data_IF_957746496905
#
_entry.id   IF_957746496905
#
_cell.length_a   1.000
_cell.length_b   1.000
_cell.length_c   1.000
_cell.angle_alpha   90.00
_cell.angle_beta   90.00
_cell.angle_gamma   90.00
#
_symmetry.space_group_name_H-M   'P 1'
#
loop_
_entity.id
_entity.type
_entity.pdbx_description
1 polymer ?
#
# COMPACT_ATOMS: atom_id res chain seq x y z
N UNK A 1 11.49 -8.15 0.04
CA UNK A 1 11.82 -9.49 -0.51
C UNK A 1 12.32 -8.47 -2.17
N UNK A 2 12.77 -8.97 -3.21
CA UNK A 2 13.77 -8.77 -4.20
C UNK A 2 12.66 -9.38 -5.64
N UNK A 3 12.16 -8.51 -6.10
CA UNK A 3 11.55 -9.18 -7.61
C UNK A 3 11.77 -7.72 -8.66
N UNK A 4 10.65 -8.64 -9.75
CA UNK A 4 11.19 -7.36 -10.65
C UNK A 4 9.84 -7.84 -11.37
N UNK A 5 9.23 -6.20 -12.44
CA UNK A 5 8.29 -7.13 -13.43
C UNK A 5 8.31 -8.15 -14.29
N UNK A 6 7.58 -8.77 -14.67
CA UNK A 6 7.64 -9.90 -15.30
C UNK A 6 7.27 -9.82 -16.65
N UNK A 7 5.89 -9.08 -16.89
CA UNK A 7 4.60 -9.21 -17.59
C UNK A 7 3.70 -7.78 -17.39
N UNK A 8 3.41 -6.82 -18.67
CA UNK A 8 2.14 -6.17 -18.19
C UNK A 8 1.09 -6.33 -20.01
N UNK A 9 0.28 -5.90 -18.70
CA UNK A 9 -1.07 -6.25 -19.44
C UNK A 9 -2.37 -4.65 -19.36
N UNK A 10 -2.53 -4.58 -20.96
CA UNK A 10 -3.52 -3.36 -20.71
C UNK A 10 -4.70 -4.09 -21.15
N UNK A 11 -6.11 -3.42 -20.42
CA UNK A 11 -6.92 -4.19 -20.37
C UNK A 11 -7.24 -5.65 -20.35
N UNK A 12 -6.39 -5.90 -19.01
CA UNK A 12 -6.54 -7.60 -18.66
C UNK A 12 -8.35 -7.95 -18.67
N UNK A 13 -8.17 -9.30 -18.63
CA UNK A 13 -9.12 -10.31 -18.59
C UNK A 13 -9.38 -10.64 -16.61
N UNK A 14 -9.95 -10.48 -16.16
CA UNK A 14 -10.07 -11.57 -14.45
C UNK A 14 -10.39 -12.64 -14.69
N UNK A 15 -9.52 -13.63 -14.10
CA UNK A 15 -9.82 -15.45 -13.87
C UNK A 15 -9.69 -15.33 -12.42
N UNK A 16 -11.08 -15.31 -11.71
CA UNK A 16 -11.18 -15.57 -10.41
C UNK A 16 -10.13 -16.80 -9.88
N UNK A 17 -9.71 -16.64 -8.84
CA UNK A 17 -8.91 -18.07 -8.39
C UNK A 17 -10.18 -18.95 -7.62
N UNK A 18 -9.96 -20.54 -8.29
CA UNK A 18 -10.68 -21.15 -7.09
C UNK A 18 -11.57 -21.10 -6.02
N UNK A 19 -10.81 -20.25 -5.24
CA UNK A 19 -11.14 -20.21 -3.68
C UNK A 19 -12.04 -19.07 -3.85
N UNK A 20 -11.93 -18.43 -4.62
CA UNK A 20 -12.91 -16.53 -4.49
C UNK A 20 -13.96 -17.35 -6.00
N UNK A 21 -13.95 -18.63 -6.40
CA UNK A 21 -15.23 -19.00 -7.03
C UNK A 21 -16.27 -19.91 -5.80
N UNK A 22 -15.60 -20.71 -4.97
CA UNK A 22 -16.11 -21.26 -4.30
C UNK A 22 -16.85 -20.88 -3.02
N UNK A 23 -15.95 -19.43 -2.87
CA UNK A 23 -16.84 -18.54 -1.50
C UNK A 23 -17.62 -17.59 -2.27
N UNK A 24 -17.96 -16.92 -3.31
CA UNK A 24 -19.00 -16.49 -3.67
C UNK A 24 -19.97 -17.70 -4.29
N UNK A 25 -19.61 -18.44 -4.76
CA UNK A 25 -21.06 -19.44 -4.84
C UNK A 25 -21.52 -20.38 -3.40
N UNK A 26 -20.37 -20.28 -2.42
CA UNK A 26 -21.60 -20.40 -0.92
C UNK A 26 -22.42 -19.19 -0.47
N UNK A 27 -21.76 -18.37 -0.99
CA UNK A 27 -22.50 -16.83 -0.64
C UNK A 27 -23.62 -16.82 -1.15
N UNK A 28 -24.24 -17.53 -2.55
CA UNK A 28 -25.44 -17.36 -3.10
C UNK A 28 -25.03 -16.07 -4.31
N UNK A 29 -23.96 -15.76 -4.60
CA UNK A 29 -23.45 -15.13 -5.64
C UNK A 29 -22.22 -15.12 -6.13
N UNK A 30 -23.04 -16.37 -7.15
CA UNK A 30 -21.66 -16.91 -8.32
C UNK A 30 -21.05 -16.07 -9.29
N UNK A 31 -20.28 -16.20 -9.21
CA UNK A 31 -18.89 -15.56 -9.96
C UNK A 31 -18.85 -16.21 -11.37
N UNK A 32 -18.75 -15.60 -12.70
CA UNK A 32 -18.02 -15.94 -13.83
C UNK A 32 -16.87 -16.52 -13.76
N UNK A 33 -16.74 -17.34 -14.54
CA UNK A 33 -15.20 -18.10 -14.81
C UNK A 33 -14.37 -16.96 -15.47
N UNK A 34 -14.16 -16.16 -15.67
CA UNK A 34 -13.94 -14.87 -16.52
C UNK A 34 -14.96 -13.55 -16.41
N UNK A 35 -14.21 -12.74 -16.16
CA UNK A 35 -14.60 -11.30 -16.10
C UNK A 35 -14.12 -10.88 -17.40
N UNK A 36 -14.31 -10.26 -18.01
CA UNK A 36 -13.93 -9.16 -19.17
C UNK A 36 -13.28 -7.98 -19.03
N UNK A 37 -12.34 -7.51 -19.59
CA UNK A 37 -12.11 -6.03 -19.47
C UNK A 37 -12.93 -4.74 -19.82
N UNK A 38 -13.33 -4.02 -18.48
CA UNK A 38 -14.30 -3.17 -18.49
C UNK A 38 -14.36 -2.38 -17.16
N UNK A 39 -15.38 -1.17 -16.97
CA UNK A 39 -15.27 -0.81 -15.30
C UNK A 39 -15.59 -1.68 -13.99
N UNK A 40 -16.34 -2.92 -14.74
CA UNK A 40 -16.75 -3.91 -13.64
C UNK A 40 -15.34 -5.09 -12.99
N UNK A 41 -14.25 -4.80 -13.88
CA UNK A 41 -13.48 -5.68 -13.71
C UNK A 41 -12.77 -5.39 -12.51
N UNK A 42 -11.80 -6.41 -11.67
CA UNK A 42 -11.48 -5.74 -10.09
C UNK A 42 -10.34 -5.53 -10.45
N UNK A 43 -9.83 -5.97 -11.75
CA UNK A 43 -8.36 -5.50 -12.20
C UNK A 43 -8.12 -4.49 -12.87
N UNK A 44 -9.37 -3.69 -12.99
CA UNK A 44 -9.18 -2.32 -13.50
C UNK A 44 -8.10 -2.35 -14.82
N UNK A 45 -7.87 -1.19 -15.51
CA UNK A 45 -7.41 -0.78 -16.64
C UNK A 45 -5.79 -1.65 -17.17
N UNK A 46 -5.13 -1.80 -16.11
CA UNK A 46 -3.74 -1.98 -16.25
C UNK A 46 -3.38 -3.33 -15.06
N UNK A 47 -2.55 -4.43 -15.57
CA UNK A 47 -2.13 -5.09 -14.79
C UNK A 47 -0.39 -5.30 -14.86
N UNK A 48 0.27 -5.34 -13.96
CA UNK A 48 2.11 -5.61 -14.18
C UNK A 48 1.90 -7.10 -12.88
N UNK A 49 2.41 -8.36 -13.69
CA UNK A 49 3.26 -9.25 -13.14
C UNK A 49 4.44 -9.14 -12.60
N UNK A 50 4.45 -9.45 -11.47
CA UNK A 50 5.96 -9.59 -10.97
C UNK A 50 6.40 -11.05 -10.84
N UNK A 51 7.76 -11.57 -11.81
CA UNK A 51 8.32 -12.53 -11.27
C UNK A 51 8.55 -13.24 -9.99
N UNK A 52 7.65 -12.73 -8.72
CA UNK A 52 7.24 -13.24 -7.77
C UNK A 52 6.12 -14.26 -7.65
N UNK A 53 5.78 -15.13 -8.07
CA UNK A 53 4.79 -15.96 -8.23
C UNK A 53 3.49 -15.64 -7.22
N UNK A 54 2.12 -15.42 -7.81
CA UNK A 54 1.03 -15.12 -7.05
C UNK A 54 1.12 -13.35 -7.42
N UNK A 55 2.29 -12.24 -7.33
CA UNK A 55 1.96 -11.34 -6.90
C UNK A 55 2.03 -10.40 -8.55
N UNK A 56 0.99 -9.27 -8.27
CA UNK A 56 0.31 -8.98 -9.23
C UNK A 56 0.31 -6.88 -8.53
N UNK A 57 0.87 -6.19 -9.77
CA UNK A 57 0.95 -4.19 -9.27
C UNK A 57 -1.14 -4.66 -10.27
N UNK A 58 -2.01 -3.95 -9.88
CA UNK A 58 -2.96 -3.72 -11.15
C UNK A 58 -3.89 -3.16 -10.44
N UNK A 59 -4.99 -1.82 -11.35
CA UNK A 59 -6.06 -1.15 -10.94
C UNK A 59 -6.72 -2.11 -10.01
N UNK A 60 -8.10 -1.35 -9.91
CA UNK A 60 -9.07 -1.72 -9.41
C UNK A 60 -10.70 -1.11 -9.40
N UNK A 61 -11.46 -1.72 -9.81
CA UNK A 61 -12.99 -1.03 -9.82
C UNK A 61 -13.34 -0.66 -8.42
N UNK A 62 -12.69 -1.33 -7.50
CA UNK A 62 -13.19 -0.82 -5.88
C UNK A 62 -12.03 -0.13 -5.12
N UNK A 63 -12.78 1.03 -4.91
CA UNK A 63 -11.80 2.24 -4.19
C UNK A 63 -11.91 1.29 -2.63
N UNK A 64 -12.16 0.80 -1.91
CA UNK A 64 -12.22 0.57 -0.99
C UNK A 64 -11.17 -0.60 -0.88
N UNK A 65 -10.58 -0.88 0.14
CA UNK A 65 -9.26 -1.25 0.83
C UNK A 65 -8.08 -1.36 -0.26
N UNK A 66 -7.88 -0.34 -0.76
CA UNK A 66 -6.78 0.30 -1.76
C UNK A 66 -5.82 0.60 0.03
N UNK A 67 -4.59 0.51 0.12
CA UNK A 67 -4.23 0.84 1.30
C UNK A 67 -4.03 -0.35 2.19
N UNK A 68 -4.98 -1.35 2.00
CA UNK A 68 -5.10 -2.16 3.46
C UNK A 68 -4.24 -3.89 2.72
N UNK A 69 -4.25 -4.57 3.94
CA UNK A 69 -3.99 -5.70 3.47
C UNK A 69 -4.82 -7.03 3.73
N UNK A 70 -5.44 -6.91 2.15
CA UNK A 70 -6.84 -7.31 1.65
C UNK A 70 -7.03 -8.20 1.04
N UNK A 71 -5.59 -8.76 0.20
CA UNK A 71 -5.09 -9.38 -0.95
C UNK A 71 -4.32 -10.70 -0.25
N UNK A 72 -4.16 -12.00 -0.93
CA UNK A 72 -3.55 -13.07 -1.03
C UNK A 72 -1.92 -12.19 -2.27
N UNK A 73 -1.48 -11.23 -2.33
CA UNK A 73 -0.43 -10.93 -2.69
C UNK A 73 -0.64 -10.24 -4.00
N UNK A 74 -1.38 -9.60 -4.12
CA UNK A 74 -1.94 -8.38 -5.04
C UNK A 74 -1.84 -7.03 -4.17
N UNK A 75 -1.11 -6.18 -4.98
CA UNK A 75 -1.11 -4.24 -4.97
C UNK A 75 -1.75 -3.94 -5.45
N UNK A 76 -2.71 -3.20 -5.19
CA UNK A 76 -4.29 -2.47 -5.49
C UNK A 76 -3.56 -1.11 -5.67
N UNK A 77 -3.80 -0.56 -6.95
CA UNK A 77 -3.60 0.94 -6.96
C UNK A 77 -5.07 1.34 -7.74
N UNK A 78 -5.13 2.96 -7.22
CA UNK A 78 -6.57 3.61 -8.01
C UNK A 78 -5.84 3.83 -9.66
N UNK A 79 -6.87 3.66 -10.59
CA UNK A 79 -7.35 3.30 -11.78
C UNK A 79 -5.91 4.40 -12.02
N UNK A 80 -6.20 5.41 -11.52
CA UNK A 80 -5.75 6.96 -12.27
C UNK A 80 -4.59 6.85 -12.26
N UNK A 81 -4.20 6.10 -10.67
CA UNK A 81 -2.22 6.01 -10.66
C UNK A 81 -2.21 5.20 -11.67
N UNK A 82 -2.38 3.78 -11.23
CA UNK A 82 -1.71 2.72 -12.54
C UNK A 82 -1.60 3.15 -13.95
N UNK A 83 -2.55 4.13 -14.15
CA UNK A 83 -2.98 4.88 -16.07
C UNK A 83 -1.68 5.46 -15.78
N UNK A 84 -1.55 6.44 -15.07
CA UNK A 84 -0.21 7.38 -15.16
C UNK A 84 1.66 6.25 -15.25
N UNK A 85 1.65 5.43 -14.33
CA UNK A 85 2.60 4.62 -13.72
C UNK A 85 2.88 3.41 -14.67
N UNK A 86 1.77 2.69 -15.55
CA UNK A 86 1.75 1.82 -16.04
C UNK A 86 3.02 2.23 -17.65
N UNK A 87 3.03 3.36 -18.41
CA UNK A 87 3.85 3.37 -19.40
C UNK A 87 5.50 4.00 -18.98
N UNK A 88 5.35 4.07 -17.31
CA UNK A 88 6.75 4.53 -17.23
C UNK A 88 7.81 3.63 -16.69
N UNK A 89 6.83 2.10 -16.36
CA UNK A 89 7.67 1.37 -15.71
C UNK A 89 7.73 0.22 -16.68
N UNK A 90 8.63 -0.07 -17.37
CA UNK A 90 9.04 -1.44 -18.29
C UNK A 90 9.04 -2.83 -17.70
N UNK A 91 8.98 -3.72 -18.66
CA UNK A 91 9.24 -4.97 -18.02
C UNK A 91 10.51 -4.81 -17.71
N UNK A 92 11.48 -6.24 -16.56
CA UNK A 92 12.35 -6.32 -16.08
C UNK A 92 12.66 -4.60 -15.02
N UNK A 93 11.60 -3.86 -14.94
CA UNK A 93 12.12 -3.08 -13.66
C UNK A 93 11.93 -3.47 -12.51
N UNK A 94 12.86 -3.33 -11.62
CA UNK A 94 13.40 -4.05 -10.19
C UNK A 94 12.06 -3.86 -9.55
N UNK A 95 11.50 -4.30 -8.25
CA UNK A 95 10.63 -4.00 -7.39
C UNK A 95 11.60 -4.74 -6.30
N UNK A 96 11.07 -3.64 -4.99
CA UNK A 96 11.54 -4.31 -3.70
C UNK A 96 10.20 -4.06 -3.09
N UNK A 97 10.00 -4.94 -2.28
CA UNK A 97 8.60 -5.17 -1.53
C UNK A 97 9.27 -4.91 0.13
N UNK A 98 8.58 -3.80 0.68
CA UNK A 98 9.23 -3.69 1.86
C UNK A 98 8.37 -3.55 2.96
N UNK A 99 8.73 -3.90 4.26
CA UNK A 99 7.45 -3.74 5.59
C UNK A 99 7.54 -2.50 6.32
N UNK A 100 7.42 -1.48 5.79
CA UNK A 100 7.20 -0.27 6.62
C UNK A 100 6.24 0.11 7.14
N UNK A 101 5.87 -0.39 8.29
CA UNK A 101 4.84 0.24 8.90
C UNK A 101 4.82 1.78 9.61
N UNK A 102 5.79 2.48 9.31
CA UNK A 102 5.72 3.80 10.12
C UNK A 102 6.46 4.30 9.07
N UNK A 103 5.88 5.73 8.58
CA UNK A 103 6.84 6.55 7.57
C UNK A 103 7.29 7.91 7.90
N UNK A 104 7.84 8.57 7.48
CA UNK A 104 8.24 10.45 7.45
C UNK A 104 8.03 10.59 6.33
N UNK A 105 7.21 11.96 6.12
CA UNK A 105 7.52 12.76 4.79
C UNK A 105 7.11 14.54 5.20
N UNK A 106 7.85 14.64 3.95
CA UNK A 106 7.17 15.97 4.17
C UNK A 106 6.96 16.50 3.17
N UNK A 107 5.82 17.06 3.18
CA UNK A 107 5.22 17.67 2.00
C UNK A 107 4.40 19.36 2.80
N UNK A 108 4.51 19.97 1.47
CA UNK A 108 4.03 21.52 1.51
C UNK A 108 4.53 22.52 2.85
N UNK A 109 5.91 21.82 3.44
CA UNK A 109 6.57 22.53 4.37
C UNK A 109 6.22 22.11 5.74
N UNK A 110 5.29 20.70 5.56
CA UNK A 110 4.66 20.43 6.77
C UNK A 110 5.40 18.39 6.96
N UNK A 111 5.74 18.22 8.20
CA UNK A 111 5.96 16.74 8.32
C UNK A 111 5.02 16.35 8.97
N UNK A 112 4.69 15.16 8.20
CA UNK A 112 3.67 13.71 8.10
C UNK A 112 4.42 12.75 9.02
N UNK A 113 3.79 11.55 9.94
CA UNK A 113 3.88 10.29 9.81
C UNK A 113 2.82 9.67 9.41
N UNK A 114 2.67 8.51 8.81
CA UNK A 114 1.66 7.19 8.33
C UNK A 114 2.23 6.43 9.19
N UNK A 115 0.98 5.59 9.88
CA UNK A 115 0.78 4.51 10.73
C UNK A 115 0.29 3.54 10.75
N UNK A 116 0.36 2.35 10.03
CA UNK A 116 0.21 0.92 9.77
C UNK A 116 0.41 -0.05 10.97
N UNK A 117 -0.41 -0.70 10.64
CA UNK A 117 -0.36 -1.87 12.22
C UNK A 117 1.02 -2.80 11.13
N UNK A 118 1.41 -3.09 12.39
CA UNK A 118 2.95 -3.32 12.20
C UNK A 118 2.94 -4.99 12.09
N UNK A 119 3.28 -5.59 11.31
CA UNK A 119 3.08 -7.25 11.36
C UNK A 119 4.55 -7.81 11.41
N UNK A 120 4.66 -9.33 12.25
CA UNK A 120 5.87 -9.88 12.47
C UNK A 120 5.92 -10.53 10.94
N UNK A 121 6.67 -11.47 11.06
CA UNK A 121 7.13 -12.78 9.82
C UNK A 121 6.14 -13.45 9.56
N UNK A 122 5.54 -14.05 10.46
CA UNK A 122 3.78 -14.58 10.10
C UNK A 122 2.65 -13.71 9.87
N UNK A 123 2.69 -12.35 9.45
CA UNK A 123 2.03 -11.69 9.52
C UNK A 123 1.03 -11.43 10.45
N UNK A 124 1.14 -11.91 11.38
CA UNK A 124 0.45 -11.67 12.54
C UNK A 124 0.67 -10.15 13.25
N UNK A 125 0.12 -9.74 13.88
CA UNK A 125 0.15 -7.84 14.66
C UNK A 125 1.40 -8.18 15.57
N UNK A 126 2.59 -7.36 15.22
CA UNK A 126 3.79 -7.13 16.22
C UNK A 126 3.29 -7.10 17.57
N UNK A 127 3.92 -7.53 18.60
CA UNK A 127 4.04 -6.91 19.94
C UNK A 127 5.00 -6.23 20.08
N UNK A 128 5.63 -5.32 19.20
CA UNK A 128 7.18 -4.65 19.49
C UNK A 128 6.21 -3.51 19.91
N UNK A 129 7.03 -2.70 21.21
CA UNK A 129 6.48 -1.17 21.23
C UNK A 129 6.40 -0.39 20.12
N UNK A 130 5.58 0.01 19.96
CA UNK A 130 5.12 1.21 18.85
C UNK A 130 5.31 2.23 19.10
N UNK A 131 5.44 3.07 20.34
CA UNK A 131 6.48 4.13 20.78
C UNK A 131 7.36 4.25 20.54
N UNK A 132 8.49 3.06 21.47
CA UNK A 132 9.91 3.00 20.74
C UNK A 132 10.45 2.60 19.32
N UNK A 133 9.08 2.27 18.07
CA UNK A 133 9.37 2.14 17.16
C UNK A 133 9.35 3.21 16.32
N UNK A 134 8.31 4.16 17.12
CA UNK A 134 8.49 5.60 16.42
C UNK A 134 9.24 6.35 16.63
N UNK A 135 9.45 6.47 18.15
CA UNK A 135 11.13 7.16 18.56
C UNK A 135 11.92 6.74 17.82
N UNK A 136 12.63 5.80 17.76
CA UNK A 136 13.60 4.91 16.74
C UNK A 136 13.86 5.64 15.19
N UNK A 137 12.49 5.73 14.61
CA UNK A 137 12.35 6.26 13.24
C UNK A 137 12.63 7.70 12.97
N UNK A 138 12.33 8.76 14.77
CA UNK A 138 12.63 9.82 14.29
C UNK A 138 14.09 10.28 14.36
N UNK A 139 14.41 9.68 15.48
CA UNK A 139 16.08 9.73 15.59
C UNK A 139 17.25 9.04 14.43
N UNK A 140 16.24 7.77 13.79
CA UNK A 140 16.90 7.12 12.31
C UNK A 140 16.86 8.69 11.28
N UNK A 141 15.84 9.67 11.29
CA UNK A 141 15.55 10.51 10.32
C UNK A 141 15.79 11.87 10.55
N UNK A 142 16.77 11.89 11.72
CA UNK A 142 16.70 13.34 12.73
C UNK A 142 16.58 14.56 11.33
N UNK A 143 17.57 14.28 10.34
CA UNK A 143 17.75 15.57 9.46
C UNK A 143 16.63 15.89 8.91
N UNK A 144 15.78 15.15 8.69
CA UNK A 144 14.24 15.15 7.77
C UNK A 144 13.28 16.25 9.19
N UNK A 145 13.65 15.61 10.58
CA UNK A 145 12.97 15.71 11.66
C UNK A 145 13.27 17.48 12.15
N UNK A 146 14.54 17.95 11.95
CA UNK A 146 14.97 18.88 12.95
C UNK A 146 14.84 19.83 12.55
N UNK A 147 14.30 20.07 11.30
CA UNK A 147 13.20 21.67 11.24
C UNK A 147 11.91 21.74 11.51
N UNK A 148 11.54 21.02 12.22
CA UNK A 148 10.31 20.95 12.55
C UNK A 148 9.88 20.86 14.09
N UNK A 149 8.99 21.63 14.66
CA UNK A 149 8.73 21.61 15.96
C UNK A 149 7.04 20.43 15.92
N UNK A 150 7.32 19.21 16.93
CA UNK A 150 6.94 18.30 16.92
C UNK A 150 5.60 18.00 17.64
N UNK A 151 4.66 17.75 17.12
CA UNK A 151 2.99 17.58 17.89
C UNK A 151 3.16 16.34 18.46
N UNK A 152 3.44 15.30 19.85
CA UNK A 152 2.73 14.51 20.34
C UNK A 152 1.87 14.03 20.48
N UNK A 153 0.69 14.97 20.94
CA UNK A 153 -0.47 14.39 20.46
C UNK A 153 -1.33 14.07 19.41
N UNK A 154 -0.72 14.56 18.21
CA UNK A 154 -1.02 14.36 16.52
C UNK A 154 0.13 12.72 16.59
N UNK A 155 1.40 12.49 16.87
CA UNK A 155 1.67 11.18 16.88
C UNK A 155 1.26 9.93 17.64
N UNK A 156 0.63 10.30 18.83
CA UNK A 156 0.08 9.42 20.02
C UNK A 156 -0.95 9.11 19.23
N UNK A 157 -1.82 9.46 19.01
CA UNK A 157 -3.23 9.64 18.11
C UNK A 157 -3.54 9.11 16.78
N UNK A 158 -2.28 9.30 15.84
CA UNK A 158 -1.67 8.47 14.68
C UNK A 158 -1.18 7.52 15.16
N UNK A 159 -0.62 6.91 15.89
CA UNK A 159 0.02 5.47 16.57
C UNK A 159 -1.15 4.89 16.93
N UNK A 160 -2.30 5.40 17.78
CA UNK A 160 -3.53 4.59 18.07
C UNK A 160 -4.32 4.19 16.85
N UNK A 161 -4.50 4.95 16.22
CA UNK A 161 -6.01 4.84 15.59
C UNK A 161 -4.95 3.75 14.09
N UNK A 162 -3.90 4.01 13.74
CA UNK A 162 -3.34 2.41 12.77
C UNK A 162 -3.66 2.64 11.32
N UNK A 163 -4.60 4.02 11.18
CA UNK A 163 -4.84 4.34 10.06
C UNK A 163 -4.61 4.05 8.34
N UNK A 164 -3.18 4.27 8.53
CA UNK A 164 -2.44 4.23 7.35
C UNK A 164 -2.89 5.57 6.56
N UNK A 165 -3.06 6.02 7.58
CA UNK A 165 -3.52 8.14 6.25
C UNK A 165 -2.17 8.64 7.51
N UNK A 166 -1.57 9.49 6.37
CA UNK A 166 -0.66 10.52 6.58
C UNK A 166 -1.47 11.45 7.10
N UNK A 167 -0.59 11.52 8.85
CA UNK A 167 -1.38 13.05 9.95
C UNK A 167 0.01 13.63 9.62
N UNK A 168 -0.64 15.22 9.91
CA UNK A 168 0.52 16.35 10.07
C UNK A 168 0.80 15.95 11.46
N UNK A 169 2.35 15.79 12.13
CA UNK A 169 3.23 15.70 12.94
C UNK A 169 4.09 16.85 13.25
N UNK A 170 3.99 17.69 12.57
CA UNK A 170 5.09 18.73 12.75
C UNK A 170 5.03 20.11 11.43
N UNK A 171 5.17 21.26 12.70
CA UNK A 171 5.25 22.81 11.66
C UNK A 171 7.13 23.28 11.05
N UNK A 172 7.08 23.85 10.87
CA UNK A 172 8.70 24.23 10.44
C UNK A 172 8.63 25.52 11.94
N UNK A 173 9.66 25.19 12.25
CA UNK A 173 10.51 26.13 13.45
C UNK A 173 10.61 27.17 12.62
N UNK A 174 9.74 28.28 12.48
CA UNK A 174 10.25 29.77 11.89
C UNK A 174 11.29 30.56 12.84
N UNK A 175 12.44 30.23 12.19
CA UNK A 175 13.39 30.97 12.51
C UNK A 175 13.26 32.72 12.28
N UNK A 176 13.22 33.77 13.36
CA UNK A 176 13.03 35.23 13.55
C UNK A 176 14.42 35.88 12.78
#
# INVERSE_FOLDING_TARGET
GETRILRKEANPSWYPPKSILEEHAANGDPLPSVVPPGPNNPMGPFKMNLALSGYVIHGTNKKFGIGTRVSHGCFRMRNEDITELFPQVPVGTPVTIVNQPYKLGVKDGLLYLEVHTALDEHGMPSTLDKQAAIQALLEEQQEKVRGFRLDWTAIRDLVYAESGIPGVIGQPIRTM
#
